data_IF_055064685290
#
_entry.id   IF_055064685290
#
_cell.length_a   1.000
_cell.length_b   1.000
_cell.length_c   1.000
_cell.angle_alpha   90.00
_cell.angle_beta   90.00
_cell.angle_gamma   90.00
#
_symmetry.space_group_name_H-M   'P 1'
#
loop_
_entity.id
_entity.type
_entity.pdbx_description
1 polymer ?
#
# COMPACT_ATOMS: atom_id res chain seq x y z
N UNK A 1 -12.81 -12.93 8.58
CA UNK A 1 -11.42 -12.73 8.17
C UNK A 1 -10.09 -13.05 9.36
N UNK A 2 -9.52 -13.44 9.11
CA UNK A 2 -7.65 -13.78 10.16
C UNK A 2 -6.86 -12.82 9.52
N UNK A 3 -6.02 -12.30 10.38
CA UNK A 3 -4.81 -11.69 9.93
C UNK A 3 -3.60 -11.45 11.29
N UNK A 4 -2.99 -12.29 10.63
CA UNK A 4 -1.45 -13.22 11.62
C UNK A 4 -1.16 -11.44 12.03
N UNK A 5 -0.14 -11.66 13.21
CA UNK A 5 0.43 -10.28 13.66
C UNK A 5 1.93 -10.23 12.81
N UNK A 6 2.64 -11.55 12.48
CA UNK A 6 3.70 -11.30 11.91
C UNK A 6 3.60 -10.96 10.59
N UNK A 7 2.68 -11.14 9.48
CA UNK A 7 2.46 -10.37 8.06
C UNK A 7 1.71 -8.88 8.61
N UNK A 8 1.37 -8.39 9.68
CA UNK A 8 0.83 -6.46 9.98
C UNK A 8 2.37 -6.01 10.28
N UNK A 9 3.18 -6.85 11.04
CA UNK A 9 4.70 -6.14 11.43
C UNK A 9 5.55 -6.20 10.04
N UNK A 10 5.91 -6.99 9.18
CA UNK A 10 6.37 -7.13 7.60
C UNK A 10 5.77 -6.03 7.03
N UNK A 11 4.14 -5.87 6.91
CA UNK A 11 3.57 -4.87 5.83
C UNK A 11 4.07 -3.51 6.69
N UNK A 12 3.61 -3.47 7.99
CA UNK A 12 4.53 -2.02 8.27
C UNK A 12 6.33 -1.59 8.17
N UNK A 13 6.74 -2.79 8.40
CA UNK A 13 8.13 -2.21 8.17
C UNK A 13 8.41 -1.92 6.37
N UNK A 14 8.03 -2.97 5.54
CA UNK A 14 7.09 -2.95 3.92
C UNK A 14 6.96 -1.13 3.33
N UNK A 15 5.97 -0.44 4.28
CA UNK A 15 5.78 0.82 3.92
C UNK A 15 7.01 1.69 4.60
N UNK A 16 7.52 1.30 5.94
CA UNK A 16 8.32 2.70 6.07
C UNK A 16 9.74 3.01 4.83
N UNK A 17 10.06 1.07 4.57
CA UNK A 17 11.05 1.17 3.81
C UNK A 17 10.81 1.66 2.31
N UNK A 18 9.35 1.57 1.94
CA UNK A 18 9.31 1.73 0.69
C UNK A 18 9.41 3.57 0.72
N UNK A 19 8.91 4.17 1.58
CA UNK A 19 8.69 5.62 2.12
C UNK A 19 9.88 6.43 1.73
N UNK A 20 11.36 5.31 2.77
CA UNK A 20 12.43 6.04 2.39
C UNK A 20 13.15 5.83 1.64
N UNK A 21 13.17 5.09 0.70
CA UNK A 21 14.13 4.54 -0.56
C UNK A 21 13.00 5.42 -1.81
N UNK A 22 11.59 6.27 -1.63
CA UNK A 22 10.87 7.25 -2.58
C UNK A 22 11.25 8.24 -2.30
N UNK A 23 11.38 8.62 -1.00
CA UNK A 23 10.88 9.80 -0.26
C UNK A 23 9.21 10.31 -0.94
N UNK A 24 8.68 9.39 -0.94
CA UNK A 24 7.07 10.04 -1.15
C UNK A 24 6.69 9.53 0.08
N UNK A 25 5.29 10.07 0.07
CA UNK A 25 4.41 10.44 1.41
C UNK A 25 3.75 8.35 1.73
N UNK A 26 3.19 7.60 2.60
CA UNK A 26 3.02 6.69 2.71
C UNK A 26 1.70 6.92 3.27
N UNK A 27 0.50 6.92 2.65
CA UNK A 27 -0.70 6.44 3.59
C UNK A 27 -1.41 5.07 3.62
N UNK A 28 -1.73 4.92 4.97
CA UNK A 28 -2.03 3.92 5.33
C UNK A 28 -3.72 3.87 5.29
N UNK A 29 -4.21 3.36 4.55
CA UNK A 29 -5.51 3.58 4.15
C UNK A 29 -6.84 3.08 5.35
N UNK A 30 -7.04 2.91 6.45
CA UNK A 30 -7.40 2.57 7.24
C UNK A 30 -8.50 3.61 8.02
N UNK A 31 -10.06 2.84 7.95
CA UNK A 31 -10.80 3.52 8.24
C UNK A 31 -11.25 2.98 9.96
N UNK A 32 -11.04 4.61 10.94
CA UNK A 32 -11.22 3.90 12.26
C UNK A 32 -12.98 3.51 12.52
N UNK A 33 -13.95 3.63 11.72
CA UNK A 33 -15.23 3.08 11.86
C UNK A 33 -15.23 1.78 11.90
N UNK A 34 -14.67 1.23 11.19
CA UNK A 34 -14.41 -0.15 10.60
C UNK A 34 -14.02 -0.74 11.85
N UNK A 35 -14.43 -1.97 12.66
CA UNK A 35 -13.63 -2.56 13.83
C UNK A 35 -12.57 -3.44 13.06
N UNK A 36 -12.45 -4.15 12.27
CA UNK A 36 -11.17 -4.38 11.68
C UNK A 36 -9.89 -3.31 11.42
N UNK A 37 -10.32 -2.58 11.13
CA UNK A 37 -9.16 -1.57 10.35
C UNK A 37 -8.74 -0.69 11.58
N UNK A 38 -9.48 -0.67 12.69
CA UNK A 38 -9.11 -0.21 14.10
C UNK A 38 -8.47 -0.92 15.05
N UNK A 39 -8.32 -1.85 14.77
CA UNK A 39 -7.49 -3.09 15.24
C UNK A 39 -6.22 -2.73 14.78
N UNK A 40 -6.51 -2.63 13.45
CA UNK A 40 -4.88 -2.46 12.76
C UNK A 40 -4.41 -1.31 12.84
N UNK A 41 -5.06 -0.03 13.08
CA UNK A 41 -4.64 1.25 13.36
C UNK A 41 -3.44 1.21 14.89
N UNK A 42 -4.26 0.10 15.98
CA UNK A 42 -3.82 0.48 16.75
C UNK A 42 -2.09 -0.69 16.98
N UNK A 43 -2.13 -1.69 15.95
CA UNK A 43 -0.91 -2.35 15.31
C UNK A 43 -0.23 -1.63 14.51
N UNK A 44 -0.54 -0.41 13.91
CA UNK A 44 0.40 0.43 12.71
C UNK A 44 1.19 0.98 13.76
N UNK A 45 0.45 2.31 14.74
CA UNK A 45 0.39 3.22 15.55
C UNK A 45 2.15 2.04 16.85
N UNK A 46 1.70 0.69 17.07
CA UNK A 46 2.13 0.48 17.62
C UNK A 46 3.91 0.17 16.97
N UNK A 47 3.72 -0.77 15.50
CA UNK A 47 4.72 -1.18 14.81
C UNK A 47 5.72 -0.11 14.40
N UNK A 48 4.68 1.08 13.78
CA UNK A 48 5.86 2.30 13.38
C UNK A 48 6.62 3.03 14.34
N UNK A 49 6.47 2.41 15.34
CA UNK A 49 8.00 3.27 16.58
C UNK A 49 9.14 2.26 16.61
N UNK A 50 8.75 0.94 16.06
CA UNK A 50 10.34 0.12 15.85
C UNK A 50 11.30 0.47 14.70
N UNK A 51 10.60 1.47 14.14
CA UNK A 51 11.27 2.11 12.99
C UNK A 51 11.79 3.37 12.81
N UNK A 52 12.82 3.72 12.16
CA UNK A 52 13.19 5.26 11.85
C UNK A 52 12.78 5.89 10.92
N UNK A 53 11.72 6.72 11.78
CA UNK A 53 10.32 7.88 10.78
C UNK A 53 10.83 9.05 10.65
N UNK A 54 12.15 8.89 11.62
CA UNK A 54 12.43 11.07 11.08
C UNK A 54 12.69 11.34 9.44
N UNK A 55 11.81 12.35 9.52
CA UNK A 55 11.79 12.91 7.77
C UNK A 55 11.08 12.01 6.63
N UNK A 56 10.53 11.21 7.06
CA UNK A 56 9.14 10.41 6.39
C UNK A 56 7.65 10.71 6.60
N UNK A 57 7.02 11.27 6.08
CA UNK A 57 5.44 11.47 6.13
C UNK A 57 4.77 10.62 5.84
N UNK A 58 4.04 10.03 6.59
CA UNK A 58 3.27 8.33 6.89
C UNK A 58 2.10 8.94 7.74
N UNK A 59 1.01 8.29 7.36
CA UNK A 59 0.15 9.01 7.89
C UNK A 59 -1.13 8.11 7.89
N UNK A 60 -2.17 7.73 8.38
CA UNK A 60 -3.32 7.28 8.82
C UNK A 60 -4.49 7.91 8.06
N UNK A 61 -5.33 7.40 7.25
CA UNK A 61 -6.51 8.23 6.67
C UNK A 61 -7.76 6.84 5.72
N UNK A 62 -8.89 7.55 6.19
CA UNK A 62 -9.68 6.69 6.13
C UNK A 62 -9.87 6.43 3.96
N UNK A 63 -10.50 5.50 3.77
CA UNK A 63 -9.77 5.25 2.30
C UNK A 63 -10.50 6.36 1.15
N UNK A 64 -11.61 7.11 1.74
CA UNK A 64 -12.12 7.87 0.57
C UNK A 64 -11.27 9.31 1.05
N UNK A 65 -10.60 9.75 1.47
CA UNK A 65 -9.83 10.62 2.20
C UNK A 65 -8.28 10.48 1.39
N UNK A 66 -7.79 9.82 1.73
CA UNK A 66 -6.93 8.97 1.03
C UNK A 66 -6.52 8.89 -0.37
N UNK A 67 -7.75 8.10 -0.81
CA UNK A 67 -8.00 8.25 -2.06
C UNK A 67 -7.26 9.79 -3.35
N UNK A 68 -9.09 10.89 -2.32
CA UNK A 68 -8.86 12.29 -2.59
C UNK A 68 -7.28 12.93 -2.60
N UNK A 69 -6.55 12.42 -1.57
CA UNK A 69 -5.38 13.09 -1.14
C UNK A 69 -4.04 12.51 -2.54
N UNK A 70 -4.02 11.42 -2.53
CA UNK A 70 -3.41 10.70 -3.56
C UNK A 70 -3.74 11.28 -5.27
N UNK A 71 -5.17 11.45 -5.42
CA UNK A 71 -5.82 12.10 -7.12
C UNK A 71 -5.10 13.30 -6.84
N UNK A 72 -5.37 14.25 -5.44
CA UNK A 72 -4.57 15.60 -5.78
C UNK A 72 -2.98 15.69 -6.25
N UNK A 73 -2.60 15.12 -5.73
CA UNK A 73 -1.20 14.82 -5.70
C UNK A 73 -0.79 14.50 -7.49
N UNK A 74 -0.96 13.32 -7.35
CA UNK A 74 -0.73 12.85 -8.85
C UNK A 74 -1.89 13.64 -9.84
N UNK A 75 -2.47 14.85 -9.85
CA UNK A 75 -2.54 15.68 -10.04
C UNK A 75 -1.42 16.72 -10.77
N UNK A 76 -1.45 16.95 -9.46
CA UNK A 76 0.17 17.84 -9.55
C UNK A 76 1.69 17.39 -9.70
N UNK A 77 1.44 15.92 -10.13
CA UNK A 77 2.81 15.28 -10.40
C UNK A 77 3.78 14.44 -10.03
N UNK A 78 2.73 14.74 -8.69
CA UNK A 78 3.13 14.39 -7.49
C UNK A 78 2.55 12.41 -7.17
N UNK A 79 3.98 11.95 -6.53
CA UNK A 79 3.54 10.75 -5.90
C UNK A 79 3.43 10.44 -4.54
N UNK A 80 2.70 9.28 -4.33
CA UNK A 80 1.97 9.17 -3.49
C UNK A 80 2.28 7.27 -2.98
N UNK A 81 2.17 6.54 -1.60
CA UNK A 81 2.90 5.22 -1.44
C UNK A 81 1.49 4.96 -0.79
N UNK A 82 0.32 4.66 -1.26
CA UNK A 82 -1.07 3.71 -0.83
C UNK A 82 -0.68 2.11 -0.22
N UNK A 83 -0.75 2.31 1.39
CA UNK A 83 -0.51 1.32 2.21
C UNK A 83 -2.12 0.64 2.76
N UNK A 84 -2.22 -0.49 2.31
CA UNK A 84 -3.46 -0.95 2.03
C UNK A 84 -3.75 -2.25 2.58
N UNK A 85 -4.73 -3.12 3.06
CA UNK A 85 -5.54 -4.32 2.93
C UNK A 85 -5.57 -4.98 1.89
N UNK A 86 -5.65 -6.27 2.09
CA UNK A 86 -5.76 -7.44 0.81
C UNK A 86 -7.01 -6.56 -0.61
N UNK A 87 -7.72 -6.22 -0.04
CA UNK A 87 -9.22 -6.02 -1.04
C UNK A 87 -8.52 -4.86 -2.02
N UNK A 88 -8.24 -3.67 -0.80
CA UNK A 88 -8.05 -1.96 -1.52
C UNK A 88 -6.43 -2.74 -2.61
N UNK A 89 -5.67 -3.42 -2.35
CA UNK A 89 -4.65 -3.67 -3.01
C UNK A 89 -5.11 -4.28 -4.52
N UNK A 90 -5.34 -4.96 -4.35
CA UNK A 90 -6.26 -5.70 -5.60
C UNK A 90 -6.46 -4.68 -6.36
N UNK A 91 -7.64 -3.56 -6.18
CA UNK A 91 -8.70 -2.88 -6.63
C UNK A 91 -7.40 -1.29 -7.22
N UNK A 92 -6.11 -1.19 -6.16
CA UNK A 92 -5.77 0.19 -6.67
C UNK A 92 -4.54 -0.31 -7.30
N UNK A 93 -4.11 -1.47 -7.76
CA UNK A 93 -3.46 -2.36 -8.48
C UNK A 93 -3.74 -2.00 -9.98
N UNK A 94 -4.95 -2.39 -10.08
CA UNK A 94 -5.30 -1.70 -11.28
C UNK A 94 -5.93 -0.55 -11.49
N UNK A 95 -6.62 -0.11 -10.55
CA UNK A 95 -7.30 1.35 -10.98
C UNK A 95 -5.98 2.37 -11.57
N UNK A 96 -4.70 2.57 -10.47
CA UNK A 96 -4.12 3.09 -10.80
C UNK A 96 -3.09 3.39 -11.96
N UNK A 97 -2.44 2.18 -12.40
CA UNK A 97 -1.78 1.45 -13.29
C UNK A 97 -2.67 2.03 -15.02
N UNK A 98 -3.86 1.38 -14.49
CA UNK A 98 -4.43 1.60 -15.99
C UNK A 98 -4.83 2.76 -16.37
N UNK A 99 -4.81 4.00 -15.40
CA UNK A 99 -5.35 5.60 -15.60
C UNK A 99 -3.71 6.04 -15.97
N UNK A 100 -2.41 5.52 -15.37
CA UNK A 100 -1.49 5.96 -16.08
C UNK A 100 -0.83 5.42 -16.76
N UNK A 101 -0.80 3.79 -17.67
CA UNK A 101 -0.49 3.67 -18.32
C UNK A 101 -1.14 3.01 -19.17
N UNK A 102 -2.13 2.81 -19.31
CA UNK A 102 -3.58 2.43 -20.15
C UNK A 102 -3.58 0.84 -19.90
N UNK A 103 -2.83 0.38 -19.10
CA UNK A 103 -2.92 -1.02 -18.58
C UNK A 103 -2.21 -1.36 -17.51
N UNK A 104 -2.59 -2.49 -16.56
CA UNK A 104 -2.39 -2.89 -15.49
C UNK A 104 -1.35 -3.89 -15.78
N UNK A 105 -1.27 -4.20 -16.76
CA UNK A 105 -0.13 -5.51 -16.99
C UNK A 105 1.30 -4.88 -17.20
N UNK A 106 1.73 -3.77 -17.49
CA UNK A 106 3.02 -3.57 -17.25
C UNK A 106 3.44 -2.83 -15.61
N UNK A 107 3.14 -4.03 -14.97
CA UNK A 107 3.44 -3.56 -13.43
C UNK A 107 4.85 -4.55 -12.76
N UNK A 108 5.64 -3.99 -11.71
CA UNK A 108 6.50 -4.72 -11.30
C UNK A 108 5.83 -4.90 -9.85
N UNK A 109 5.19 -6.33 -9.75
CA UNK A 109 4.74 -7.18 -8.59
C UNK A 109 5.64 -8.16 -8.13
N UNK A 110 6.75 -7.18 -6.86
CA UNK A 110 7.33 -8.04 -6.00
C UNK A 110 6.73 -8.69 -4.68
N UNK A 111 6.81 -9.30 -3.95
CA UNK A 111 6.44 -9.91 -2.60
C UNK A 111 7.54 -10.52 -2.19
N UNK A 112 7.57 -9.88 -0.93
CA UNK A 112 9.38 -10.37 -0.82
C UNK A 112 8.46 -11.33 0.23
N UNK A 113 9.14 -12.64 0.32
CA UNK A 113 8.55 -13.78 1.13
C UNK A 113 9.09 -13.22 2.94
N UNK A 114 8.77 -13.96 3.61
CA UNK A 114 8.92 -13.76 5.27
C UNK A 114 10.03 -14.54 5.55
N UNK A 115 10.28 -16.12 5.09
CA UNK A 115 11.12 -16.95 4.95
C UNK A 115 12.47 -16.13 4.36
N UNK A 116 12.63 -14.88 3.58
CA UNK A 116 13.84 -14.40 3.14
C UNK A 116 13.82 -14.91 1.30
N UNK A 117 13.14 -14.85 0.90
CA UNK A 117 12.97 -15.52 -0.48
C UNK A 117 12.62 -13.80 -1.13
N UNK A 118 12.26 -14.22 -2.38
CA UNK A 118 11.20 -13.18 -3.22
C UNK A 118 10.51 -13.74 -4.54
N UNK A 119 8.85 -13.31 -4.32
CA UNK A 119 8.03 -13.99 -5.38
C UNK A 119 8.34 -12.48 -6.21
N UNK A 120 7.82 -12.87 -7.72
CA UNK A 120 7.57 -11.79 -8.49
C UNK A 120 6.64 -12.06 -9.28
N UNK A 121 5.38 -11.31 -9.44
CA UNK A 121 4.76 -11.70 -10.55
C UNK A 121 4.85 -10.90 -11.97
N UNK A 122 4.09 -11.35 -13.31
CA UNK A 122 4.58 -10.54 -14.24
C UNK A 122 3.69 -9.27 -14.55
N UNK A 123 3.11 -9.03 -13.45
CA UNK A 123 1.82 -8.05 -13.53
C UNK A 123 0.99 -7.75 -12.72
N UNK A 124 0.28 -6.64 -12.45
CA UNK A 124 -1.34 -6.75 -11.71
C UNK A 124 -2.44 -6.77 -12.11
N UNK A 125 -2.74 -7.24 -13.61
CA UNK A 125 -3.67 -7.37 -14.12
C UNK A 125 -4.19 -9.33 -14.45
N UNK A 126 -5.31 -9.31 -14.83
CA UNK A 126 -5.81 -10.87 -15.06
C UNK A 126 -5.35 -11.53 -16.34
N UNK A 127 -5.79 -13.01 -16.30
CA UNK A 127 -5.52 -13.57 -17.74
C UNK A 127 -6.07 -13.03 -19.26
N UNK A 128 -6.50 -11.76 -18.93
CA UNK A 128 -7.26 -10.99 -20.77
C UNK A 128 -8.04 -12.21 -21.46
N UNK A 129 -8.72 -12.78 -21.14
CA UNK A 129 -9.32 -13.82 -22.07
C UNK A 129 -10.03 -13.34 -23.65
N UNK A 130 -10.38 -12.34 -23.61
CA UNK A 130 -10.75 -11.46 -24.56
C UNK A 130 -9.80 -11.71 -26.01
N UNK A 131 -8.42 -11.42 -25.57
CA UNK A 131 -7.39 -11.38 -26.82
C UNK A 131 -7.33 -12.28 -27.52
#
# INVERSE_FOLDING_TARGET
CQTKDEPIRDWVRLAVSRARATGSPAIFWLDEKRAHDNVLIGKVNTYLKDHDTDGLDIRIMKPVDAVNFSMKRATEGQDTISVTGNVLRDYLTDLFPILELGTSAKMLSIVPLLAGGGLFETGAGGSAPKH
#
